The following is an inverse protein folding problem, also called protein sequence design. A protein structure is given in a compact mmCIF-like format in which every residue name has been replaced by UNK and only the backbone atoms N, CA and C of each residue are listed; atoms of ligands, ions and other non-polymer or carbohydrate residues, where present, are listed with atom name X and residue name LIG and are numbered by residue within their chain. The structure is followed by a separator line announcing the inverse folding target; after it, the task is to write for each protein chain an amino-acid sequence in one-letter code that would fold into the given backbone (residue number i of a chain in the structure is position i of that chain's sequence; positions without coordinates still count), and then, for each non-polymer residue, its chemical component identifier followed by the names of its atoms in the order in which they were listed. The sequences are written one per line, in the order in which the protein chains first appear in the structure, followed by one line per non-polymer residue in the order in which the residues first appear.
data_IF_717278728129
#
_entry.id   IF_717278728129
#
_cell.length_a   1.000
_cell.length_b   1.000
_cell.length_c   1.000
_cell.angle_alpha   90.00
_cell.angle_beta   90.00
_cell.angle_gamma   90.00
#
_symmetry.space_group_name_H-M   'P 1'
#
loop_
_entity.id
_entity.type
_entity.pdbx_description
1 polymer ?
#
# COMPACT_ATOMS: atom_id res chain seq x y z
N UNK A 1 -17.10 -10.43 -0.70
CA UNK A 1 -15.64 -10.69 -1.36
C UNK A 1 -15.72 -9.87 -2.46
N UNK A 2 -15.22 -8.31 -2.20
CA UNK A 2 -14.54 -7.20 -3.13
C UNK A 2 -13.66 -6.84 -4.07
N UNK A 3 -13.22 -8.02 -4.91
CA UNK A 3 -12.11 -7.65 -5.66
C UNK A 3 -12.22 -8.81 -7.09
N UNK A 4 -13.19 -9.27 -7.08
CA UNK A 4 -13.70 -10.19 -8.31
C UNK A 4 -14.35 -9.54 -9.66
N UNK A 5 -14.85 -8.61 -9.25
CA UNK A 5 -15.26 -7.58 -10.70
C UNK A 5 -14.97 -5.67 -10.87
N UNK A 6 -13.25 -6.25 -10.85
CA UNK A 6 -12.58 -4.72 -11.08
C UNK A 6 -12.45 -5.71 -12.68
N UNK A 7 -11.62 -4.63 -13.61
CA UNK A 7 -10.78 -5.22 -14.49
C UNK A 7 -9.63 -5.64 -14.02
N UNK A 8 -9.23 -6.26 -14.85
CA UNK A 8 -7.78 -7.48 -14.32
C UNK A 8 -6.76 -6.30 -14.34
N UNK A 9 -6.50 -5.02 -15.21
CA UNK A 9 -5.65 -3.99 -14.42
C UNK A 9 -5.88 -3.61 -13.29
N UNK A 10 -6.64 -3.12 -12.85
CA UNK A 10 -7.17 -3.07 -11.43
C UNK A 10 -7.08 -4.06 -10.86
N UNK A 11 -7.59 -4.62 -10.99
CA UNK A 11 -7.51 -6.02 -9.92
C UNK A 11 -5.84 -6.56 -9.33
N UNK A 12 -5.10 -6.27 -10.25
CA UNK A 12 -3.56 -6.28 -10.12
C UNK A 12 -2.58 -4.85 -9.08
N UNK A 13 -3.57 -3.86 -9.63
CA UNK A 13 -2.96 -2.37 -8.78
C UNK A 13 -3.14 -2.64 -7.25
N UNK A 14 -4.45 -2.87 -7.03
CA UNK A 14 -5.44 -3.22 -5.93
C UNK A 14 -4.62 -4.24 -5.15
N UNK A 15 -4.55 -5.25 -5.81
CA UNK A 15 -3.80 -6.41 -4.78
C UNK A 15 -2.24 -6.37 -4.38
N UNK A 16 -1.46 -6.07 -5.42
CA UNK A 16 -0.34 -5.87 -5.56
C UNK A 16 -0.02 -4.82 -4.48
N UNK A 17 -0.56 -3.47 -4.92
CA UNK A 17 0.30 -1.71 -3.53
C UNK A 17 -0.65 -2.65 -2.31
N UNK A 18 -1.51 -3.13 -2.26
CA UNK A 18 -1.86 -3.52 -0.95
C UNK A 18 -1.56 -4.67 -0.18
N UNK A 19 -0.81 -5.96 -1.00
CA UNK A 19 0.70 -6.60 -0.48
C UNK A 19 1.95 -5.92 0.11
N UNK A 20 2.27 -5.19 -1.05
CA UNK A 20 3.59 -4.02 -0.76
C UNK A 20 3.52 -3.34 -0.15
N UNK A 21 2.22 -2.76 0.27
CA UNK A 21 2.09 -1.92 1.24
C UNK A 21 2.44 -2.28 2.91
N UNK A 22 1.72 -3.76 2.82
CA UNK A 22 2.68 -4.44 3.87
C UNK A 22 3.38 -4.78 4.01
N UNK A 23 3.75 -5.25 2.92
CA UNK A 23 5.50 -5.77 3.53
C UNK A 23 6.55 -5.26 3.77
N UNK A 24 6.52 -3.69 3.23
CA UNK A 24 6.87 -2.50 3.46
C UNK A 24 6.89 -1.47 4.71
N UNK A 25 5.34 -1.70 5.31
CA UNK A 25 5.16 -1.24 6.35
C UNK A 25 4.34 0.22 6.01
N UNK A 26 4.12 0.59 4.94
CA UNK A 26 3.71 1.80 4.51
C UNK A 26 2.32 1.91 4.17
N UNK A 27 1.32 3.06 4.10
CA UNK A 27 -0.19 3.14 4.19
C UNK A 27 -0.48 3.10 2.92
N UNK A 28 -1.26 1.66 2.87
CA UNK A 28 -2.04 1.03 1.58
C UNK A 28 -2.46 2.39 0.94
N UNK A 29 -3.00 2.86 1.31
CA UNK A 29 -4.13 4.16 0.14
C UNK A 29 -2.91 5.06 -0.21
N UNK A 30 -1.22 5.35 -0.11
CA UNK A 30 -0.24 6.25 -0.94
C UNK A 30 0.03 4.99 -2.00
N UNK A 31 0.35 3.82 -1.87
CA UNK A 31 1.17 3.27 -3.07
C UNK A 31 -0.08 2.75 -3.90
N UNK A 32 -1.46 2.74 -3.29
CA UNK A 32 -2.56 2.79 -4.83
C UNK A 32 -2.67 4.33 -5.30
N UNK A 33 -2.66 5.59 -4.52
CA UNK A 33 -2.79 6.55 -4.78
C UNK A 33 -1.52 7.10 -5.86
N UNK A 34 -0.28 6.57 -5.49
CA UNK A 34 0.82 6.38 -6.57
C UNK A 34 0.48 5.46 -7.55
N UNK A 35 0.21 3.73 -7.90
CA UNK A 35 0.34 3.81 -8.86
C UNK A 35 -1.13 4.23 -9.89
N UNK A 36 -2.09 4.88 -8.90
CA UNK A 36 -3.15 5.59 -9.70
C UNK A 36 -3.06 6.58 -10.49
N UNK A 37 -1.57 7.41 -9.76
CA UNK A 37 -1.10 8.21 -10.53
C UNK A 37 -0.54 7.97 -12.22
N UNK A 38 0.52 7.46 -11.66
CA UNK A 38 1.24 6.46 -12.73
C UNK A 38 0.73 5.94 -13.48
N UNK A 39 -0.37 5.17 -13.49
CA UNK A 39 -1.32 4.42 -14.43
C UNK A 39 -1.21 3.74 -15.33
N UNK A 40 0.63 3.53 -15.22
CA UNK A 40 1.00 2.44 -16.25
C UNK A 40 0.35 1.17 -16.22
N UNK A 41 0.42 0.22 -17.58
CA UNK A 41 0.39 -1.08 -18.05
C UNK A 41 1.98 -1.91 -17.06
N UNK A 42 1.52 -3.39 -17.44
CA UNK A 42 2.77 -4.22 -17.92
C UNK A 42 3.17 -4.04 -19.30
N UNK A 43 4.31 -4.46 -19.81
CA UNK A 43 4.62 -3.69 -20.96
C UNK A 43 4.72 -2.35 -21.25
N UNK A 44 4.70 -1.92 -21.05
CA UNK A 44 4.11 -0.32 -21.33
C UNK A 44 5.70 0.70 -20.95
N UNK A 45 6.35 1.01 -22.02
CA UNK A 45 7.09 2.06 -22.25
C UNK A 45 7.44 3.23 -22.45
N UNK A 46 7.11 4.37 -21.95
CA UNK A 46 6.71 5.78 -22.50
C UNK A 46 7.97 6.54 -22.79
N UNK A 47 8.01 7.49 -23.60
CA UNK A 47 9.38 7.92 -24.21
C UNK A 47 9.34 9.58 -23.47
N UNK A 48 10.57 9.88 -22.97
CA UNK A 48 10.53 10.73 -22.63
C UNK A 48 11.07 11.81 -23.08
N UNK A 49 11.20 13.65 -23.48
CA UNK A 49 11.85 14.19 -24.40
C UNK A 49 13.48 14.06 -24.26
N UNK A 50 13.80 13.40 -22.85
CA UNK A 50 15.44 13.78 -22.54
C UNK A 50 15.47 12.18 -22.78
N UNK A 51 15.42 11.52 -23.64
CA UNK A 51 15.87 10.28 -24.60
C UNK A 51 15.54 8.87 -22.89
N UNK A 52 15.15 9.23 -21.96
CA UNK A 52 14.54 8.03 -20.53
C UNK A 52 12.88 7.97 -20.99
N UNK A 53 13.20 6.58 -20.21
CA UNK A 53 11.30 6.10 -20.65
C UNK A 53 11.19 5.66 -18.82
N UNK A 54 9.72 6.02 -19.01
CA UNK A 54 9.07 5.43 -18.06
C UNK A 54 8.83 4.02 -18.23
N UNK A 55 8.36 2.96 -17.51
CA UNK A 55 8.68 1.87 -17.35
C UNK A 55 7.33 1.26 -16.81
N UNK A 56 6.56 0.11 -17.07
CA UNK A 56 5.93 -0.50 -16.49
C UNK A 56 5.05 0.26 -15.67
N UNK A 57 4.15 -0.66 -14.78
CA UNK A 57 2.80 -0.13 -13.79
C UNK A 57 3.22 0.98 -13.38
N UNK A 58 4.15 0.82 -12.78
CA UNK A 58 4.81 2.25 -11.75
C UNK A 58 5.52 3.59 -11.87
N UNK A 59 5.64 2.93 -13.90
CA UNK A 59 6.83 3.98 -14.56
C UNK A 59 7.68 4.53 -14.21
N UNK A 60 8.38 3.49 -13.64
CA UNK A 60 9.78 3.50 -13.48
C UNK A 60 10.28 4.16 -14.63
N UNK A 61 11.18 5.33 -13.91
CA UNK A 61 12.54 5.89 -15.26
C UNK A 61 13.28 5.05 -15.06
N UNK A 62 14.00 5.40 -16.49
CA UNK A 62 14.93 4.29 -16.80
C UNK A 62 16.72 4.87 -16.07
N UNK A 63 16.55 6.23 -15.85
CA UNK A 63 17.42 7.01 -15.12
C UNK A 63 17.98 6.35 -13.81
N UNK A 64 16.65 6.50 -13.15
CA UNK A 64 16.95 5.13 -11.72
C UNK A 64 16.91 4.64 -11.95
N UNK A 65 16.43 3.23 -12.85
CA UNK A 65 16.30 1.74 -12.97
C UNK A 65 18.04 1.92 -13.33
N UNK A 66 18.80 2.20 -13.78
CA UNK A 66 20.09 2.51 -14.24
C UNK A 66 20.94 2.86 -12.28
N UNK A 67 20.67 2.62 -11.46
CA UNK A 67 21.46 3.06 -10.18
C UNK A 67 21.08 1.48 -9.57
N UNK A 68 20.13 1.21 -9.82
CA UNK A 68 19.55 -0.11 -9.22
C UNK A 68 20.07 -1.97 -10.07
N UNK A 69 20.96 -1.40 -10.96
CA UNK A 69 21.50 -2.55 -11.92
C UNK A 69 22.50 -3.42 -11.44
N UNK A 70 22.81 -2.58 -10.37
CA UNK A 70 23.96 -2.81 -9.12
C UNK A 70 23.25 -4.22 -8.66
N UNK A 71 22.42 -4.21 -8.13
CA UNK A 71 21.58 -4.67 -7.64
C UNK A 71 20.52 -6.33 -8.46
N UNK A 72 21.22 -6.19 -9.69
CA UNK A 72 20.38 -7.64 -10.73
C UNK A 72 18.98 -6.83 -11.24
N UNK A 73 18.96 -5.34 -10.80
CA UNK A 73 16.96 -5.04 -11.03
C UNK A 73 17.12 -4.22 -12.59
N UNK A 74 16.31 -4.75 -13.33
CA UNK A 74 16.04 -4.57 -15.25
C UNK A 74 15.17 -3.73 -15.29
N UNK A 75 15.47 -2.80 -16.11
CA UNK A 75 13.87 -2.14 -17.01
C UNK A 75 12.86 -3.36 -17.02
N UNK A 76 12.89 -4.47 -17.70
CA UNK A 76 12.31 -5.69 -18.25
C UNK A 76 11.30 -6.34 -16.48
N UNK A 77 12.34 -6.34 -15.52
CA UNK A 77 11.74 -6.83 -14.25
C UNK A 77 10.35 -5.89 -14.12
N UNK A 78 10.40 -4.65 -13.82
CA UNK A 78 9.17 -3.74 -13.73
C UNK A 78 8.50 -3.60 -14.26
N UNK A 79 8.66 -3.36 -16.04
CA UNK A 79 7.72 -3.95 -17.01
C UNK A 79 7.24 -5.17 -17.11
N UNK A 80 7.41 -6.33 -16.22
CA UNK A 80 6.25 -7.29 -16.73
C UNK A 80 5.19 -7.23 -15.42
N UNK A 81 4.46 -7.93 -15.95
CA UNK A 81 3.15 -8.03 -15.06
C UNK A 81 3.20 -8.78 -13.51
N UNK A 82 2.44 -8.24 -13.20
CA UNK A 82 1.93 -8.99 -11.71
C UNK A 82 3.19 -7.56 -10.45
N UNK A 83 3.37 -8.40 -9.43
CA UNK A 83 3.67 -7.52 -8.15
C UNK A 83 5.18 -6.90 -8.23
N UNK A 84 5.68 -7.28 -8.96
CA UNK A 84 7.14 -6.77 -8.54
C UNK A 84 7.46 -5.51 -8.84
N UNK A 85 6.78 -4.52 -9.70
CA UNK A 85 6.96 -2.94 -10.05
C UNK A 85 6.30 -2.43 -9.06
N UNK A 86 4.65 -3.23 -8.29
CA UNK A 86 4.38 -2.30 -6.99
C UNK A 86 5.55 -2.61 -5.75
N UNK A 87 5.93 -3.81 -5.50
CA UNK A 87 6.95 -3.97 -4.42
C UNK A 87 8.21 -2.85 -4.43
N UNK A 88 8.87 -2.93 -6.00
CA UNK A 88 9.72 -2.13 -5.96
C UNK A 88 9.29 -0.52 -5.37
N UNK A 89 7.94 -0.35 -6.03
CA UNK A 89 7.76 1.21 -6.00
C UNK A 89 7.27 1.28 -4.23
N UNK A 90 6.81 0.33 -3.30
CA UNK A 90 6.33 0.30 -2.03
C UNK A 90 8.19 0.64 -1.23
N UNK A 91 9.08 -0.44 -1.85
CA UNK A 91 10.30 0.16 -1.31
C UNK A 91 10.75 0.91 -1.25
N UNK A 92 10.39 1.85 -2.69
CA UNK A 92 11.67 3.20 -3.35
C UNK A 92 10.59 4.20 -1.85
N UNK A 93 9.13 3.85 -2.32
CA UNK A 93 8.31 4.87 -1.02
C UNK A 93 8.69 4.72 0.03
N UNK A 94 9.29 3.61 1.36
CA UNK A 94 9.52 3.43 2.41
C UNK A 94 11.11 3.84 2.62
N UNK A 95 11.85 4.10 1.44
CA UNK A 95 12.92 4.71 1.46
C UNK A 95 13.14 6.45 2.00
N UNK A 96 12.41 6.80 0.74
CA UNK A 96 11.54 8.11 0.76
C UNK A 96 11.02 8.76 2.45
N UNK A 97 10.20 7.65 3.14
CA UNK A 97 9.17 8.53 4.14
C UNK A 97 10.32 8.13 5.00
N UNK A 98 11.20 7.47 5.26
CA UNK A 98 12.31 6.58 6.36
C UNK A 98 13.19 7.96 6.38
N UNK A 99 13.52 8.37 4.89
CA UNK A 99 15.08 8.88 5.10
C UNK A 99 15.20 10.59 5.01
N UNK A 100 13.86 11.18 3.97
CA UNK A 100 14.12 12.09 3.15
C UNK A 100 13.27 13.16 4.44
N UNK A 101 13.36 14.52 4.21
CA UNK A 101 12.91 15.61 5.41
C UNK A 101 11.70 16.05 4.47
N UNK A 102 10.90 16.44 5.40
CA UNK A 102 9.27 17.40 5.13
C UNK A 102 8.23 16.36 5.79
N UNK A 103 7.16 16.85 5.95
CA UNK A 103 5.72 15.94 5.93
C UNK A 103 6.18 14.99 5.20
N UNK A 104 4.63 13.67 5.75
CA UNK A 104 4.63 12.97 5.05
C UNK A 104 4.41 12.70 3.51
N UNK A 105 3.21 13.58 3.49
CA UNK A 105 3.16 13.61 1.76
C UNK A 105 4.38 14.73 1.09
N UNK A 106 4.55 15.19 1.81
CA UNK A 106 6.35 15.70 0.97
C UNK A 106 7.08 14.62 0.52
N UNK A 107 7.41 13.79 1.68
CA UNK A 107 8.31 12.76 1.60
C UNK A 107 7.69 11.47 0.22
N UNK A 108 6.73 11.43 0.26
CA UNK A 108 5.99 10.52 -0.54
C UNK A 108 5.62 11.05 -2.13
N UNK A 109 6.02 12.13 -2.49
CA UNK A 109 5.71 12.63 -3.28
C UNK A 109 7.03 13.11 -4.24
N UNK A 110 7.96 12.65 -3.11
CA UNK A 110 9.60 12.44 -4.26
C UNK A 110 9.42 11.05 -4.83
N UNK A 111 8.65 10.35 -4.36
CA UNK A 111 8.87 8.75 -5.43
C UNK A 111 8.44 10.07 -6.86
N UNK A 112 8.06 10.54 -7.40
CA UNK A 112 8.42 11.74 -8.54
C UNK A 112 9.39 12.55 -8.49
N UNK A 113 9.32 13.28 -7.60
CA UNK A 113 10.57 14.29 -7.58
C UNK A 113 10.73 15.13 -6.47
N UNK A 114 11.89 15.24 -6.06
CA UNK A 114 12.35 15.97 -5.07
C UNK A 114 12.54 17.29 -4.92
N UNK A 115 12.58 17.71 -6.68
CA UNK A 115 12.77 18.92 -6.82
C UNK A 115 11.03 19.98 -6.49
N UNK A 116 10.99 20.78 -5.97
CA UNK A 116 9.99 21.55 -4.74
C UNK A 116 8.68 21.91 -5.81
N UNK A 117 9.12 21.68 -7.08
CA UNK A 117 7.73 22.73 -8.27
C UNK A 117 7.05 21.10 -8.62
N UNK A 118 8.10 20.50 -8.68
CA UNK A 118 7.48 19.36 -9.40
C UNK A 118 6.42 18.47 -8.22
N UNK A 119 7.04 18.61 -7.03
CA UNK A 119 7.08 17.64 -6.06
C UNK A 119 5.69 18.26 -5.48
N UNK A 120 5.28 19.64 -5.15
CA UNK A 120 4.16 20.37 -4.79
C UNK A 120 3.06 20.18 -6.05
N UNK A 121 3.12 20.00 -6.92
CA UNK A 121 1.98 19.75 -7.98
C UNK A 121 1.52 18.00 -8.08
N UNK A 122 2.62 17.22 -7.70
CA UNK A 122 2.30 15.95 -7.75
C UNK A 122 1.85 15.62 -6.85
N UNK A 123 2.58 16.58 -5.55
CA UNK A 123 1.49 15.88 -4.01
C UNK A 123 0.42 16.34 -4.09
N UNK A 124 0.00 17.69 -4.12
CA UNK A 124 -1.33 17.86 -4.20
C UNK A 124 -2.57 16.64 -5.23
N UNK A 125 -1.95 15.95 -6.12
CA UNK A 125 -3.22 15.25 -6.69
C UNK A 125 -3.00 13.88 -6.00
N UNK A 126 -1.47 13.34 -5.47
CA UNK A 126 -1.35 12.28 -4.61
C UNK A 126 -2.62 12.49 -3.31
N UNK A 127 -2.31 13.34 -2.70
CA UNK A 127 -3.37 13.40 -1.40
C UNK A 127 -4.82 13.21 -1.71
N UNK A 128 -5.61 13.74 -3.00
CA UNK A 128 -6.79 13.69 -3.48
C UNK A 128 -7.17 11.88 -3.63
N UNK A 129 -6.21 11.52 -4.49
CA UNK A 129 -6.11 10.08 -4.79
C UNK A 129 -6.36 8.96 -3.38
N UNK A 130 -5.11 9.51 -2.75
CA UNK A 130 -5.38 8.94 -1.32
C UNK A 130 -6.28 9.00 -0.26
N UNK A 131 -7.11 10.30 -0.27
CA UNK A 131 -8.47 10.05 0.29
C UNK A 131 -9.20 9.35 -0.53
N UNK A 132 -9.33 9.40 -1.44
CA UNK A 132 -10.58 7.92 -2.08
C UNK A 132 -9.96 7.17 -2.39
N UNK A 133 -9.19 6.50 -2.13
CA UNK A 133 -8.45 5.15 -1.80
C UNK A 133 -8.79 4.51 -0.17
N UNK A 134 -8.25 5.70 0.82
CA UNK A 134 -8.92 5.52 2.28
C UNK A 134 -9.96 5.06 1.81
N UNK A 135 -11.06 6.41 1.87
CA UNK A 135 -12.50 5.82 1.62
C UNK A 135 -12.64 4.40 1.29
N UNK A 136 -12.44 4.22 0.06
CA UNK A 136 -12.30 2.89 -1.00
C UNK A 136 -12.13 1.73 0.25
N UNK A 137 -10.67 1.75 0.55
CA UNK A 137 -10.16 1.00 1.85
C UNK A 137 -11.14 0.76 3.31
N UNK A 138 -11.64 1.77 3.62
CA UNK A 138 -12.39 1.80 4.95
C UNK A 138 -14.14 1.18 4.79
N UNK A 139 -14.38 1.22 3.37
CA UNK A 139 -15.64 0.60 3.08
C UNK A 139 -15.61 -0.88 2.47
N UNK A 140 -13.77 -1.89 2.34
CA UNK A 140 -14.23 -3.09 2.45
C UNK A 140 -13.14 -3.94 3.25
N UNK A 141 -12.15 -2.96 4.18
CA UNK A 141 -11.44 -3.88 4.86
C UNK A 141 -11.36 -3.19 6.47
N UNK A 142 -11.15 -4.21 7.17
CA UNK A 142 -11.12 -3.42 8.44
C UNK A 142 -9.54 -2.45 8.63
N UNK A 143 -9.48 -1.23 8.67
CA UNK A 143 -8.70 -0.46 8.66
C UNK A 143 -7.96 -0.02 9.91
N UNK A 144 -6.88 0.76 9.79
CA UNK A 144 -6.94 1.75 10.98
C UNK A 144 -5.99 3.41 11.15
N UNK A 145 -6.60 3.94 11.52
CA UNK A 145 -5.72 5.56 11.18
C UNK A 145 -4.30 5.14 12.33
N UNK A 146 -3.48 5.07 11.06
CA UNK A 146 -1.91 4.91 11.39
C UNK A 146 -1.15 6.18 11.81
N UNK A 147 -2.35 7.28 11.73
CA UNK A 147 -1.82 8.09 12.45
C UNK A 147 -2.60 8.71 13.77
N UNK A 148 -3.71 8.11 14.39
CA UNK A 148 -4.14 8.33 15.31
C UNK A 148 -3.35 6.99 16.64
N UNK A 149 -2.26 7.75 17.66
CA UNK A 149 -2.29 6.78 18.60
C UNK A 149 -3.49 5.93 19.61
N UNK A 150 -3.68 4.58 19.32
CA UNK A 150 -4.60 4.15 19.87
C UNK A 150 -5.89 3.90 19.36
N UNK A 151 -5.59 3.76 17.84
CA UNK A 151 -6.61 4.07 17.06
C UNK A 151 -7.49 2.12 16.84
N UNK A 152 -8.64 2.10 17.16
CA UNK A 152 -9.05 0.90 17.49
C UNK A 152 -9.59 0.56 15.57
N UNK A 153 -9.28 -0.50 15.42
CA UNK A 153 -9.74 -0.79 14.08
C UNK A 153 -10.89 -0.69 13.91
N UNK A 154 -11.28 0.07 12.61
CA UNK A 154 -12.54 0.50 11.86
C UNK A 154 -12.96 -0.51 10.93
N UNK A 155 -13.96 -1.61 11.29
CA UNK A 155 -14.76 -2.56 10.90
C UNK A 155 -15.43 -1.64 9.66
N UNK A 156 -15.63 -1.99 8.43
CA UNK A 156 -16.35 -1.55 6.96
C UNK A 156 -17.72 -1.84 7.98
N UNK A 157 -18.70 -0.62 7.56
CA UNK A 157 -19.62 -0.66 8.11
C UNK A 157 -20.87 -1.60 7.00
N UNK A 158 -20.82 -2.81 7.53
CA UNK A 158 -21.55 -3.91 6.88
C UNK A 158 -23.27 -3.18 6.15
N UNK A 159 -23.17 -3.29 5.19
CA UNK A 159 -24.85 -3.30 4.13
C UNK A 159 -25.45 -4.37 5.25
N UNK A 160 -26.46 -3.34 6.42
CA UNK A 160 -27.12 -4.38 6.84
C UNK A 160 -28.62 -4.81 6.36
N UNK A 161 -28.42 -5.72 5.83
CA UNK A 161 -30.04 -6.62 5.40
C UNK A 161 -29.72 -8.17 4.96
N UNK A 162 -29.08 -8.76 5.34
CA UNK A 162 -29.56 -10.71 4.83
C UNK A 162 -30.45 -10.85 5.80
N UNK A 163 -31.62 -11.15 5.21
CA UNK A 163 -32.98 -11.58 6.23
C UNK A 163 -32.94 -12.89 6.69
N UNK A 164 -32.88 -13.22 8.12
CA UNK A 164 -33.25 -14.25 8.70
C UNK A 164 -34.21 -14.89 8.25
N UNK A 165 -33.88 -16.19 8.09
CA UNK A 165 -34.26 -17.38 7.49
C UNK A 165 -33.94 -18.38 8.61
N UNK A 166 -34.68 -19.29 9.45
CA UNK A 166 -34.90 -19.90 10.11
C UNK A 166 -34.02 -20.96 10.79
N UNK A 167 -33.49 -21.08 11.83
CA UNK A 167 -32.87 -22.73 12.61
C UNK A 167 -33.31 -23.98 11.81
N UNK A 168 -32.12 -24.67 11.59
CA UNK A 168 -31.78 -25.69 11.69
C UNK A 168 -30.80 -26.14 12.81
N UNK A 169 -30.89 -26.87 13.86
CA UNK A 169 -30.37 -27.84 15.05
C UNK A 169 -28.87 -28.54 14.07
N UNK A 170 -28.17 -28.01 14.91
CA UNK A 170 -26.62 -29.35 15.13
C UNK A 170 -25.54 -28.83 16.07
N UNK A 171 -25.82 -29.40 17.07
CA UNK A 171 -24.97 -29.97 18.35
C UNK A 171 -23.56 -28.93 18.70
N UNK A 172 -23.10 -28.86 19.63
CA UNK A 172 -22.27 -29.03 20.25
C UNK A 172 -20.91 -29.29 20.16
N UNK A 173 -19.30 -28.60 20.32
CA UNK A 173 -18.46 -29.70 20.89
C UNK A 173 -17.29 -28.74 20.88
N UNK A 174 -17.32 -27.48 21.97
CA UNK A 174 -16.12 -27.48 22.95
C UNK A 174 -14.89 -26.87 23.00
N UNK A 175 -14.41 -26.05 23.63
CA UNK A 175 -13.27 -25.19 24.38
C UNK A 175 -12.05 -26.05 24.66
N UNK A 176 -10.86 -26.09 24.70
CA UNK A 176 -10.17 -24.75 25.96
C UNK A 176 -9.35 -24.12 25.08
N UNK A 177 -7.84 -23.41 26.14
CA UNK A 177 -8.14 -22.49 26.82
C UNK A 177 -6.80 -21.47 26.65
N UNK A 178 -7.03 -20.33 27.10
CA UNK A 178 -5.76 -19.63 27.00
C UNK A 178 -4.93 -19.63 28.35
N UNK A 179 -3.46 -19.32 28.17
CA UNK A 179 -2.48 -18.74 29.02
C UNK A 179 -1.41 -18.32 29.21
N UNK A 180 -0.37 -17.28 29.46
CA UNK A 180 -0.25 -16.02 28.98
C UNK A 180 1.27 -15.78 29.28
N UNK A 181 1.55 -14.85 28.34
CA UNK A 181 2.84 -14.07 28.64
C UNK A 181 3.19 -12.41 28.29
N UNK A 182 3.93 -12.25 29.86
CA UNK A 182 4.21 -11.22 30.55
C UNK A 182 4.78 -9.88 29.57
N UNK A 183 4.48 -8.62 30.09
CA UNK A 183 5.08 -7.52 29.46
C UNK A 183 6.57 -7.46 29.64
N UNK A 184 7.33 -6.61 28.55
CA UNK A 184 8.57 -5.99 28.96
C UNK A 184 8.40 -4.34 28.46
N UNK A 185 8.24 -3.53 29.13
CA UNK A 185 8.44 -2.01 28.90
C UNK A 185 9.69 -1.83 28.01
N UNK A 186 9.60 -0.91 26.87
CA UNK A 186 10.76 -0.42 26.42
C UNK A 186 10.00 1.66 26.09
N UNK A 187 10.38 2.47 27.68
CA UNK A 187 10.14 3.22 27.49
C UNK A 187 11.28 4.56 26.65
N UNK A 188 10.62 4.62 25.85
CA UNK A 188 11.17 5.65 25.13
C UNK A 188 10.32 6.93 24.21
N UNK A 189 10.77 8.24 24.72
CA UNK A 189 9.48 9.28 24.16
C UNK A 189 9.61 9.65 22.86
N UNK A 190 8.71 9.67 22.08
CA UNK A 190 8.01 10.39 21.26
C UNK A 190 7.93 10.05 19.63
N UNK A 191 8.35 8.47 19.44
CA UNK A 191 7.67 7.81 18.07
C UNK A 191 7.86 6.29 18.09
N UNK A 192 7.48 5.95 17.64
CA UNK A 192 7.21 3.95 17.81
C UNK A 192 6.52 3.44 16.76
N UNK A 193 6.81 3.06 15.25
CA UNK A 193 5.91 2.73 14.56
C UNK A 193 5.87 1.11 14.46
N UNK A 194 4.71 0.52 13.79
CA UNK A 194 4.37 -1.18 13.77
C UNK A 194 3.75 -1.73 12.81
N UNK A 195 3.97 -2.79 12.46
CA UNK A 195 3.85 -4.02 11.47
C UNK A 195 2.18 -4.37 11.25
N UNK A 196 2.04 -4.85 10.60
CA UNK A 196 0.47 -5.63 10.48
C UNK A 196 0.78 -7.22 10.58
N UNK A 197 -0.04 -7.42 11.25
CA UNK A 197 -0.07 -9.14 11.28
C UNK A 197 -0.91 -10.00 10.60
N UNK A 198 -0.33 -10.74 10.22
CA UNK A 198 -1.29 -12.16 9.38
C UNK A 198 -1.04 -13.21 9.67
N UNK A 199 -2.23 -13.79 10.00
CA UNK A 199 -1.94 -15.11 10.23
C UNK A 199 -2.14 -15.55 11.99
N UNK A 200 -2.85 -15.44 12.48
CA UNK A 200 -2.68 -15.88 14.19
C UNK A 200 -2.18 -17.57 14.20
N UNK A 201 -0.84 -17.31 15.18
CA UNK A 201 -0.41 -18.62 15.78
C UNK A 201 0.75 -17.81 16.38
N UNK A 202 1.19 -18.45 17.80
CA UNK A 202 1.25 -17.60 19.12
C UNK A 202 2.80 -16.45 19.01
#
# INVERSE_FOLDING_TARGET
MPVADLPPQLQERVVCSIAAAVKYQIPANIVLAVAEKEGGKPGQWVRNTNGTHDVGPMQFNTAYLRDLTRYGITPDDVAAAGCYAFDLAAWRLRQHIKKDKGDLWTRAANYHSRTPQYNAVYRADLVVRARRWADWLEARFVTVDVTKVGALPSMPATSAAVQSAPEQTAKTSATPAQTPVTTVAWNTSWYVPRRLVIGGQP
#
